data_IF_226865739497
#
_entry.id   IF_226865739497
#
_cell.length_a   1.000
_cell.length_b   1.000
_cell.length_c   1.000
_cell.angle_alpha   90.00
_cell.angle_beta   90.00
_cell.angle_gamma   90.00
#
_symmetry.space_group_name_H-M   'P 1'
#
loop_
_entity.id
_entity.type
_entity.pdbx_description
1 polymer ?
#
# COMPACT_ATOMS: atom_id res chain seq x y z
N UNK A 1 17.86 15.86 26.22
CA UNK A 1 16.53 15.59 26.35
C UNK A 1 15.63 14.57 25.76
N UNK A 2 16.15 13.71 24.22
CA UNK A 2 15.61 12.68 23.51
C UNK A 2 16.27 11.43 23.64
N UNK A 3 15.57 10.71 24.69
CA UNK A 3 15.65 9.37 25.26
C UNK A 3 14.68 8.43 25.51
N UNK A 4 13.63 9.75 25.72
CA UNK A 4 12.25 9.05 26.55
C UNK A 4 11.03 8.91 25.50
N UNK A 5 10.73 9.05 25.02
CA UNK A 5 9.95 9.82 23.67
C UNK A 5 9.70 7.99 22.83
N UNK A 6 10.58 7.96 22.39
CA UNK A 6 10.35 5.73 21.86
C UNK A 6 9.78 5.13 22.68
N UNK A 7 10.44 4.73 23.58
CA UNK A 7 10.76 3.81 24.15
C UNK A 7 8.81 3.04 24.98
N UNK A 8 8.37 3.71 25.60
CA UNK A 8 7.02 3.88 25.88
C UNK A 8 6.24 3.72 25.31
N UNK A 9 6.12 4.53 23.69
CA UNK A 9 5.46 3.93 22.45
C UNK A 9 5.48 2.44 22.24
N UNK A 10 6.92 1.96 22.02
CA UNK A 10 7.57 0.66 21.73
C UNK A 10 6.62 -0.64 22.24
N UNK A 11 6.57 -0.23 23.79
CA UNK A 11 6.02 -0.80 25.06
C UNK A 11 4.34 -1.07 24.98
N UNK A 12 4.13 -0.09 24.18
CA UNK A 12 2.30 -0.21 24.72
C UNK A 12 2.06 -1.06 23.38
N UNK A 13 2.80 -0.69 21.66
CA UNK A 13 2.51 -1.25 20.74
C UNK A 13 2.75 -2.91 20.88
N UNK A 14 3.57 -2.80 21.60
CA UNK A 14 3.36 -4.99 21.81
C UNK A 14 2.63 -4.96 22.73
N UNK A 15 2.18 -4.88 23.96
CA UNK A 15 1.05 -5.35 24.51
C UNK A 15 -0.04 -5.24 24.03
N UNK A 16 -0.68 -4.34 23.01
CA UNK A 16 -1.75 -3.97 21.78
C UNK A 16 -1.56 -5.40 20.92
N UNK A 17 -0.26 -5.83 20.45
CA UNK A 17 0.14 -6.68 19.29
C UNK A 17 -0.22 -8.11 19.87
N UNK A 18 0.15 -8.17 21.89
CA UNK A 18 -0.07 -9.44 21.99
C UNK A 18 -1.55 -9.64 22.69
N UNK A 19 -2.60 -8.82 22.54
CA UNK A 19 -3.78 -8.51 22.90
C UNK A 19 -4.81 -9.05 21.55
N UNK A 20 -4.48 -8.33 21.10
CA UNK A 20 -5.08 -8.08 19.94
C UNK A 20 -4.84 -9.30 18.65
N UNK A 21 -3.25 -9.83 19.06
CA UNK A 21 -2.58 -10.70 17.79
C UNK A 21 -2.15 -9.86 16.81
N UNK A 22 -0.93 -9.73 16.21
CA UNK A 22 -0.31 -9.57 14.58
C UNK A 22 -1.26 -10.04 13.39
N UNK A 23 -2.26 -10.95 13.27
CA UNK A 23 -3.09 -10.96 12.48
C UNK A 23 -3.85 -10.22 12.32
N UNK A 24 -4.64 -9.74 13.41
CA UNK A 24 -5.71 -8.29 13.49
C UNK A 24 -5.63 -7.40 12.63
N UNK A 25 -4.24 -7.21 13.28
CA UNK A 25 -3.40 -5.07 12.71
C UNK A 25 -3.94 -5.20 11.05
N UNK A 26 -3.35 -6.37 10.05
CA UNK A 26 -3.46 -5.61 9.11
C UNK A 26 -4.90 -5.94 8.50
N UNK A 27 -5.63 -6.26 9.10
CA UNK A 27 -7.32 -6.71 8.84
C UNK A 27 -8.06 -5.70 8.85
N UNK A 28 -7.64 -5.00 10.68
CA UNK A 28 -8.40 -3.64 10.54
C UNK A 28 -7.29 -2.69 9.98
N UNK A 29 -6.37 -2.45 9.66
CA UNK A 29 -6.12 -1.22 8.86
C UNK A 29 -6.34 -1.73 7.13
N UNK A 30 -6.39 -2.77 6.72
CA UNK A 30 -7.12 -2.75 4.87
C UNK A 30 -8.64 -2.31 4.89
N UNK A 31 -9.45 -2.57 6.30
CA UNK A 31 -10.36 -2.51 6.28
C UNK A 31 -10.67 -0.44 6.24
N UNK A 32 -9.91 -0.32 7.05
CA UNK A 32 -9.77 1.34 7.07
C UNK A 32 -9.14 1.91 6.36
N UNK A 33 -8.13 1.60 5.69
CA UNK A 33 -7.33 2.22 4.90
C UNK A 33 -8.46 2.05 3.48
N UNK A 34 -9.07 1.15 3.67
CA UNK A 34 -10.38 1.33 2.03
C UNK A 34 -11.30 2.27 2.55
N UNK A 35 -11.82 2.82 3.73
CA UNK A 35 -12.43 3.74 4.51
C UNK A 35 -12.02 5.21 4.02
N UNK A 36 -10.74 5.26 4.19
CA UNK A 36 -9.63 6.55 4.62
C UNK A 36 -10.01 7.34 2.97
N UNK A 37 -8.92 5.77 1.76
CA UNK A 37 -8.90 6.15 0.80
C UNK A 37 -10.40 6.60 -0.37
N UNK A 38 -11.51 5.90 0.39
CA UNK A 38 -12.54 6.57 -0.32
C UNK A 38 -13.11 8.29 0.28
N UNK A 39 -12.68 8.26 1.44
CA UNK A 39 -13.12 9.57 2.04
C UNK A 39 -12.02 10.66 1.62
N UNK A 40 -11.06 10.32 1.30
CA UNK A 40 -9.86 10.87 0.45
C UNK A 40 -10.40 11.30 -1.12
N UNK A 41 -10.65 10.32 -1.73
CA UNK A 41 -11.06 10.22 -3.04
C UNK A 41 -13.08 11.17 -3.12
N UNK A 42 -13.10 11.51 -2.22
CA UNK A 42 -14.35 11.67 -2.32
C UNK A 42 -14.38 13.73 -1.87
N UNK A 43 -12.97 14.01 -1.06
CA UNK A 43 -13.22 15.03 -0.66
C UNK A 43 -11.67 15.87 -1.70
N UNK A 44 -11.00 15.28 -2.55
CA UNK A 44 -10.22 15.51 -2.70
C UNK A 44 -10.75 16.06 -4.39
N UNK A 45 -11.84 15.43 -4.67
CA UNK A 45 -12.60 15.20 -6.69
C UNK A 45 -14.10 14.91 -6.31
N UNK A 46 -15.04 15.74 -6.03
CA UNK A 46 -16.50 15.85 -6.12
C UNK A 46 -16.74 15.26 -7.58
N UNK A 47 -16.50 15.08 -8.51
CA UNK A 47 -16.76 15.28 -9.78
C UNK A 47 -16.68 13.85 -10.39
N UNK A 48 -15.41 13.12 -9.55
CA UNK A 48 -15.26 11.50 -10.26
C UNK A 48 -16.38 10.64 -9.73
N UNK A 49 -17.13 10.60 -9.01
CA UNK A 49 -18.17 9.49 -8.50
C UNK A 49 -19.26 8.90 -9.36
N UNK A 50 -18.82 9.05 -10.50
CA UNK A 50 -19.25 8.37 -11.58
C UNK A 50 -18.93 7.39 -12.56
N UNK A 51 -17.94 7.08 -11.89
CA UNK A 51 -16.51 6.08 -12.75
C UNK A 51 -15.89 5.26 -11.77
N UNK A 52 -16.53 4.13 -12.11
CA UNK A 52 -16.23 2.72 -11.70
C UNK A 52 -15.74 1.93 -10.58
N UNK A 53 -16.12 0.58 -10.11
CA UNK A 53 -15.37 -0.01 -8.90
C UNK A 53 -14.10 -0.76 -9.30
N UNK A 54 -13.54 -0.05 -8.87
CA UNK A 54 -11.69 -0.43 -8.90
C UNK A 54 -11.11 -0.54 -7.60
N UNK A 55 -11.77 -1.43 -7.22
CA UNK A 55 -11.30 -2.18 -5.69
C UNK A 55 -9.93 -2.85 -6.17
N UNK A 56 -9.12 -3.01 -5.31
CA UNK A 56 -7.84 -3.67 -5.93
C UNK A 56 -6.40 -2.42 -6.27
N UNK A 57 -6.51 -2.41 -5.99
CA UNK A 57 -4.77 -1.98 -5.17
C UNK A 57 -4.16 -0.96 -4.15
N UNK A 58 -3.48 -1.29 -2.86
CA UNK A 58 -2.25 -0.88 -2.44
C UNK A 58 -2.87 -0.04 -1.03
N UNK A 59 -2.32 -0.57 0.19
CA UNK A 59 -0.77 -0.85 0.06
C UNK A 59 -0.38 -1.43 2.04
N UNK A 60 -0.02 -2.03 1.95
CA UNK A 60 1.52 -2.43 1.74
C UNK A 60 2.34 -3.76 2.17
N UNK A 61 2.72 -4.51 0.98
CA UNK A 61 4.18 -4.92 0.99
C UNK A 61 4.37 -5.22 -0.47
N UNK A 62 6.06 -4.31 -0.77
CA UNK A 62 6.86 -4.82 -2.38
C UNK A 62 6.26 -4.15 -3.58
N UNK A 63 7.19 -2.97 -4.28
CA UNK A 63 8.12 -3.00 -5.26
C UNK A 63 7.31 -2.82 -6.22
N UNK A 64 7.21 -1.70 -7.18
CA UNK A 64 7.07 -1.07 -8.63
C UNK A 64 8.54 -0.44 -8.93
N UNK A 65 8.62 -1.33 -9.62
CA UNK A 65 10.19 -0.80 -10.83
C UNK A 65 9.46 -0.63 -12.10
N UNK A 66 9.97 0.39 -12.49
CA UNK A 66 9.59 0.92 -13.80
C UNK A 66 10.51 0.63 -15.06
N UNK A 67 9.63 0.77 -16.18
CA UNK A 67 10.29 -0.27 -17.01
C UNK A 67 11.14 0.75 -17.99
N UNK A 68 12.37 0.25 -17.77
CA UNK A 68 13.40 1.21 -18.98
C UNK A 68 13.34 1.56 -20.44
N UNK A 69 12.63 0.80 -21.03
CA UNK A 69 12.42 0.78 -22.33
C UNK A 69 11.00 1.62 -22.82
N UNK A 70 9.88 1.56 -21.42
CA UNK A 70 9.02 2.28 -21.96
C UNK A 70 8.58 2.92 -21.02
N UNK A 71 8.98 3.13 -20.17
CA UNK A 71 8.58 4.01 -18.91
C UNK A 71 7.63 3.99 -17.88
N UNK A 72 6.47 2.77 -17.92
CA UNK A 72 5.07 2.54 -17.81
C UNK A 72 5.93 1.55 -16.59
N UNK A 73 4.35 2.09 -15.36
CA UNK A 73 4.44 2.12 -14.01
C UNK A 73 4.10 0.27 -13.67
N UNK A 74 5.25 -0.62 -13.56
CA UNK A 74 4.47 -2.20 -13.43
C UNK A 74 4.54 -2.46 -12.13
N UNK A 75 3.09 -3.07 -11.96
CA UNK A 75 2.63 -3.72 -10.64
C UNK A 75 3.34 -4.99 -10.45
N UNK A 76 4.55 -4.74 -9.93
CA UNK A 76 5.19 -5.93 -9.78
C UNK A 76 6.09 -5.95 -10.63
N UNK A 77 7.35 -7.31 -9.78
CA UNK A 77 7.95 -8.18 -10.55
C UNK A 77 7.68 -9.15 -11.26
N UNK A 78 7.55 -8.87 -12.83
CA UNK A 78 7.29 -9.65 -13.65
C UNK A 78 8.67 -10.20 -14.65
N UNK A 79 8.86 -10.76 -15.02
CA UNK A 79 9.98 -11.38 -15.86
C UNK A 79 9.77 -10.59 -17.05
N UNK A 80 8.53 -10.57 -17.35
CA UNK A 80 9.11 -9.97 -19.10
C UNK A 80 7.91 -8.61 -18.95
N UNK A 81 8.44 -7.81 -20.12
CA UNK A 81 7.32 -6.67 -19.64
C UNK A 81 5.82 -7.21 -20.44
N UNK A 82 4.38 -6.83 -19.81
CA UNK A 82 3.41 -7.45 -20.39
C UNK A 82 2.91 -6.30 -22.23
N UNK A 83 3.53 -5.37 -21.87
CA UNK A 83 3.26 -4.13 -22.92
C UNK A 83 4.25 -4.00 -23.97
N UNK A 84 5.44 -4.65 -23.51
CA UNK A 84 6.48 -4.34 -24.99
C UNK A 84 7.44 -5.94 -25.01
N UNK A 85 6.85 -7.00 -24.54
CA UNK A 85 7.41 -8.27 -24.63
C UNK A 85 8.99 -7.98 -24.78
N UNK A 86 9.44 -7.42 -23.39
CA UNK A 86 10.57 -7.39 -23.56
C UNK A 86 11.53 -8.12 -22.23
N UNK A 87 12.69 -8.58 -21.41
CA UNK A 87 12.42 -9.33 -20.68
C UNK A 87 13.06 -7.94 -19.75
N UNK A 88 12.54 -7.83 -18.71
CA UNK A 88 13.23 -7.10 -17.39
C UNK A 88 14.14 -7.88 -15.96
N UNK A 89 14.28 -9.01 -16.89
CA UNK A 89 15.42 -9.91 -16.21
C UNK A 89 16.84 -9.38 -16.50
N UNK A 90 16.98 -8.97 -17.96
CA UNK A 90 18.38 -9.14 -18.20
C UNK A 90 18.94 -7.15 -18.21
N UNK A 91 18.17 -6.45 -17.27
CA UNK A 91 18.83 -4.68 -17.04
C UNK A 91 18.86 -4.54 -15.33
#
# INVERSE_FOLDING_TARGET
MFGYSWGPILIILVIVLLLFGPKRLPDLAESIGKAIKSFKKAHEDPESLTQKPESEKGATSAGGKTCPACHKELPGDFAFCPHCGKDLRAA
#
